data_IF_876801948532
#
_entry.id   IF_876801948532
#
_cell.length_a   1.000
_cell.length_b   1.000
_cell.length_c   1.000
_cell.angle_alpha   90.00
_cell.angle_beta   90.00
_cell.angle_gamma   90.00
#
_symmetry.space_group_name_H-M   'P 1'
#
loop_
_entity.id
_entity.type
_entity.pdbx_description
1 polymer ?
#
# COMPACT_ATOMS: atom_id res chain seq x y z
N UNK A 1 -11.99 -10.90 -0.43
CA UNK A 1 -12.48 -9.86 0.20
C UNK A 1 -11.19 -9.28 1.76
N UNK A 2 -11.55 -8.36 1.73
CA UNK A 2 -10.46 -7.47 2.65
C UNK A 2 -11.14 -7.61 4.28
N UNK A 3 -10.57 -7.61 5.06
CA UNK A 3 -10.87 -7.64 6.41
C UNK A 3 -9.97 -6.69 7.42
N UNK A 4 -10.78 -5.76 7.94
CA UNK A 4 -10.33 -4.96 8.68
C UNK A 4 -10.10 -5.39 9.97
N UNK A 5 -8.54 -5.16 10.85
CA UNK A 5 -8.37 -5.32 11.93
C UNK A 5 -9.20 -5.13 13.13
N UNK A 6 -9.52 -3.64 13.18
CA UNK A 6 -10.08 -3.06 14.14
C UNK A 6 -10.79 -1.58 13.73
N UNK A 7 -12.20 -1.45 13.74
CA UNK A 7 -12.40 -0.02 14.00
C UNK A 7 -12.90 0.56 15.45
N UNK A 8 -12.28 1.70 15.52
CA UNK A 8 -12.13 2.31 16.70
C UNK A 8 -13.40 3.35 16.69
N UNK A 9 -14.64 3.50 17.24
CA UNK A 9 -15.79 3.98 17.29
C UNK A 9 -15.86 4.73 18.96
N UNK A 10 -15.69 6.54 18.86
CA UNK A 10 -15.82 7.60 19.78
C UNK A 10 -17.51 7.48 20.02
N UNK A 11 -17.03 8.28 21.26
CA UNK A 11 -18.69 8.67 21.45
C UNK A 11 -19.04 9.53 20.82
N UNK A 12 -18.46 9.91 19.39
CA UNK A 12 -18.75 11.12 18.99
C UNK A 12 -19.41 10.20 17.43
N UNK A 13 -19.49 9.45 17.07
CA UNK A 13 -19.63 8.37 16.23
C UNK A 13 -18.93 8.37 14.93
N UNK A 14 -17.37 8.69 16.15
CA UNK A 14 -16.52 8.77 14.24
C UNK A 14 -16.09 7.40 14.44
N UNK A 15 -15.54 6.92 12.79
CA UNK A 15 -15.36 5.46 12.67
C UNK A 15 -14.09 5.87 12.05
N UNK A 16 -12.90 5.08 13.10
CA UNK A 16 -11.42 4.97 13.17
C UNK A 16 -10.72 3.83 12.84
N UNK A 17 -10.37 3.66 11.52
CA UNK A 17 -9.81 2.35 11.05
C UNK A 17 -8.66 2.42 11.60
N UNK A 18 -7.93 1.33 12.12
CA UNK A 18 -7.26 1.09 13.16
C UNK A 18 -6.24 -0.85 13.22
N UNK A 19 -4.69 -0.11 13.01
CA UNK A 19 -4.07 -1.71 12.43
C UNK A 19 -2.94 -1.73 13.40
N UNK A 20 -2.38 -2.65 13.20
CA UNK A 20 -1.28 -2.63 13.98
C UNK A 20 0.44 -3.69 12.90
N UNK A 21 1.00 -2.94 12.66
CA UNK A 21 2.11 -3.61 11.84
C UNK A 21 3.73 -3.61 12.64
N UNK A 22 3.91 -4.92 12.59
CA UNK A 22 5.33 -5.51 12.65
C UNK A 22 6.39 -5.04 11.81
N UNK A 23 6.58 -3.33 12.15
CA UNK A 23 7.46 -2.57 11.66
C UNK A 23 8.15 -1.45 11.79
N UNK A 24 8.59 -0.49 11.95
CA UNK A 24 8.89 0.27 11.82
C UNK A 24 8.60 2.05 11.03
N UNK A 25 8.52 2.80 11.58
CA UNK A 25 8.05 4.03 10.61
C UNK A 25 9.22 4.86 9.75
N UNK A 26 8.72 5.51 8.33
CA UNK A 26 9.38 5.60 7.45
C UNK A 26 9.95 7.35 7.67
N UNK A 27 10.81 7.38 8.06
CA UNK A 27 11.07 8.83 8.45
C UNK A 27 9.94 9.26 9.90
N UNK A 28 9.58 8.40 10.60
CA UNK A 28 8.74 8.99 11.38
C UNK A 28 6.94 9.33 11.28
N UNK A 29 6.87 9.06 9.82
CA UNK A 29 5.76 9.23 9.26
C UNK A 29 5.43 7.41 8.81
N UNK A 30 3.93 7.21 8.92
CA UNK A 30 3.43 6.15 8.12
C UNK A 30 4.28 5.89 7.17
N UNK A 31 4.46 4.74 6.63
CA UNK A 31 5.13 4.25 5.49
C UNK A 31 3.73 4.27 4.52
N UNK A 32 4.02 4.35 3.05
CA UNK A 32 3.64 4.38 2.09
C UNK A 32 2.31 3.78 1.92
N UNK A 33 2.35 2.56 1.91
CA UNK A 33 1.73 1.50 1.26
C UNK A 33 0.93 1.38 2.70
N UNK A 34 1.20 1.35 4.20
CA UNK A 34 0.54 1.55 5.50
C UNK A 34 -0.77 2.66 4.94
N UNK A 35 -0.50 3.58 4.65
CA UNK A 35 -1.36 5.05 4.31
C UNK A 35 -2.34 4.39 3.51
N UNK A 36 -1.98 3.93 2.27
CA UNK A 36 -2.97 3.56 1.43
C UNK A 36 -3.67 2.11 1.81
N UNK A 37 -3.37 1.51 2.49
CA UNK A 37 -4.20 0.61 3.19
C UNK A 37 -5.64 0.96 3.94
N UNK A 38 -4.77 2.52 4.66
CA UNK A 38 -5.52 2.51 5.92
C UNK A 38 -6.88 3.53 4.88
N UNK A 39 -6.73 4.24 4.12
CA UNK A 39 -7.80 4.39 3.08
C UNK A 39 -8.58 3.44 2.31
N UNK A 40 -7.99 2.31 1.65
CA UNK A 40 -9.08 1.20 1.62
C UNK A 40 -9.88 0.90 2.28
N UNK A 41 -9.76 0.54 3.78
CA UNK A 41 -9.98 0.54 4.93
C UNK A 41 -11.26 1.66 4.94
N UNK A 42 -10.71 2.79 4.91
CA UNK A 42 -11.45 3.78 5.45
C UNK A 42 -13.02 4.28 4.38
N UNK A 43 -12.53 3.97 2.88
CA UNK A 43 -13.63 3.58 2.10
C UNK A 43 -14.76 2.73 1.51
N UNK A 44 -14.15 1.59 2.37
CA UNK A 44 -14.78 0.35 3.20
C UNK A 44 -15.93 0.77 3.79
N UNK A 45 -15.82 1.17 5.17
CA UNK A 45 -16.02 2.14 6.27
C UNK A 45 -17.24 2.88 5.90
N UNK A 46 -17.20 3.97 4.82
CA UNK A 46 -17.63 4.95 4.59
C UNK A 46 -18.99 3.96 3.57
N UNK A 47 -18.66 3.36 3.01
CA UNK A 47 -19.63 2.28 2.20
C UNK A 47 -20.77 1.90 3.23
N UNK A 48 -20.08 0.72 3.81
CA UNK A 48 -20.48 0.18 4.98
C UNK A 48 -21.49 1.02 5.97
N UNK A 49 -21.03 1.83 6.73
CA UNK A 49 -21.68 2.43 7.46
C UNK A 49 -22.26 3.97 7.54
N UNK A 50 -22.03 4.10 6.04
CA UNK A 50 -22.51 5.92 5.60
C UNK A 50 -22.15 7.05 6.55
N UNK A 51 -21.02 6.78 6.68
CA UNK A 51 -20.19 8.07 7.37
C UNK A 51 -19.06 8.30 6.69
N UNK A 52 -18.36 9.35 7.31
CA UNK A 52 -17.33 10.32 6.58
C UNK A 52 -16.15 9.69 7.72
N UNK A 53 -14.71 8.81 7.10
CA UNK A 53 -13.62 8.50 7.71
C UNK A 53 -12.68 9.63 7.86
N UNK A 54 -11.92 10.39 8.78
CA UNK A 54 -11.26 11.58 9.01
C UNK A 54 -9.91 10.85 9.30
N UNK A 55 -9.70 10.64 9.65
CA UNK A 55 -8.15 9.89 10.20
C UNK A 55 -8.47 8.02 10.49
N UNK A 56 -7.16 7.83 10.41
CA UNK A 56 -6.71 6.23 10.80
C UNK A 56 -5.40 5.98 11.50
N UNK A 57 -5.59 4.79 12.67
CA UNK A 57 -4.64 4.69 13.12
C UNK A 57 -3.54 3.56 13.11
N UNK A 58 -2.67 3.86 12.88
CA UNK A 58 -1.29 2.84 13.17
C UNK A 58 -0.25 2.72 13.95
N UNK A 59 -0.23 1.33 14.90
CA UNK A 59 0.69 1.13 15.70
C UNK A 59 2.02 0.33 14.90
N UNK A 60 3.13 0.80 15.46
CA UNK A 60 4.08 0.40 14.57
C UNK A 60 4.85 -0.03 15.99
N UNK A 61 5.02 -1.67 16.04
CA UNK A 61 4.83 -2.55 17.57
C UNK A 61 6.56 -2.46 17.76
N UNK A 62 7.66 -2.78 16.59
CA UNK A 62 8.92 -2.35 16.45
C UNK A 62 9.45 -1.06 17.17
N UNK A 63 8.34 0.04 16.96
CA UNK A 63 8.95 1.15 17.30
C UNK A 63 8.41 1.55 18.54
N UNK A 64 7.28 1.18 18.96
CA UNK A 64 6.69 1.55 20.02
C UNK A 64 5.67 3.04 19.99
N UNK A 65 5.13 3.19 18.17
CA UNK A 65 4.85 4.45 17.98
C UNK A 65 3.28 4.20 17.43
N UNK A 66 2.63 5.26 17.96
CA UNK A 66 1.12 5.18 17.08
C UNK A 66 1.28 6.54 16.28
N UNK A 67 0.71 6.03 14.98
CA UNK A 67 0.66 7.44 14.01
C UNK A 67 -0.92 7.18 13.45
N UNK A 68 -0.98 8.94 13.69
CA UNK A 68 -2.39 9.11 12.96
C UNK A 68 -2.38 9.43 11.88
N UNK A 69 -2.94 8.71 10.89
CA UNK A 69 -3.11 9.35 9.52
C UNK A 69 -3.91 9.89 8.89
N UNK A 70 -4.25 11.17 7.95
CA UNK A 70 -5.04 11.76 8.27
C UNK A 70 -5.58 11.35 6.58
N UNK A 71 -7.22 10.88 6.54
CA UNK A 71 -8.00 10.63 5.49
C UNK A 71 -8.25 11.55 4.80
N UNK A 72 -7.45 12.00 3.60
CA UNK A 72 -8.03 12.68 2.77
C UNK A 72 -8.35 12.45 1.60
N UNK A 73 -9.04 14.15 0.77
CA UNK A 73 -10.18 12.80 -0.36
C UNK A 73 -8.90 12.69 -1.30
N UNK A 74 -7.59 13.17 -1.70
CA UNK A 74 -6.65 13.22 -2.33
C UNK A 74 -5.90 11.34 -2.12
N UNK A 75 -5.79 11.10 -1.23
CA UNK A 75 -5.45 9.31 -0.56
C UNK A 75 -6.64 8.53 -0.85
N UNK A 76 -8.22 8.98 -0.96
CA UNK A 76 -8.59 8.36 -1.09
C UNK A 76 -9.23 7.88 -2.81
N UNK A 77 -8.94 9.23 -3.29
CA UNK A 77 -8.37 9.04 -4.71
C UNK A 77 -7.43 8.01 -5.84
N UNK A 78 -6.26 8.69 -4.81
CA UNK A 78 -4.88 7.28 -5.46
C UNK A 78 -5.44 5.68 -5.21
N UNK A 79 -6.47 5.41 -4.04
CA UNK A 79 -6.95 4.27 -4.15
C UNK A 79 -7.85 3.74 -4.91
N UNK A 80 -8.42 4.93 -5.39
CA UNK A 80 -9.66 4.77 -6.35
C UNK A 80 -8.67 4.46 -7.83
N UNK A 81 -7.61 5.41 -8.27
CA UNK A 81 -6.57 4.76 -9.43
C UNK A 81 -6.33 3.84 -9.38
N UNK A 82 -5.29 3.34 -8.22
CA UNK A 82 -4.78 2.02 -7.82
C UNK A 82 -5.81 0.97 -8.58
N UNK A 83 -6.86 1.06 -8.13
CA UNK A 83 -8.36 0.16 -8.13
C UNK A 83 -8.45 0.00 -9.98
N UNK A 84 -8.36 1.06 -10.62
CA UNK A 84 -8.68 1.34 -11.73
C UNK A 84 -7.92 1.01 -12.98
N UNK A 85 -6.64 0.90 -12.05
CA UNK A 85 -5.18 0.12 -13.04
C UNK A 85 -5.32 -1.08 -12.85
N UNK A 86 -5.84 -1.61 -11.72
CA UNK A 86 -5.58 -3.25 -11.21
C UNK A 86 -6.73 -3.78 -12.10
N UNK A 87 -7.95 -2.97 -12.32
CA UNK A 87 -8.95 -3.57 -13.17
C UNK A 87 -8.66 -3.72 -14.74
N UNK A 88 -7.84 -2.80 -14.97
CA UNK A 88 -7.79 -2.46 -16.69
C UNK A 88 -6.61 -3.10 -17.22
N UNK A 89 -5.74 -3.57 -16.33
CA UNK A 89 -4.40 -4.83 -16.12
C UNK A 89 -4.89 -5.83 -16.48
N UNK A 90 -5.93 -6.09 -15.43
CA UNK A 90 -6.52 -7.38 -15.43
C UNK A 90 -8.03 -7.73 -16.99
N UNK A 91 -8.38 -6.64 -17.20
CA UNK A 91 -9.14 -6.79 -18.85
C UNK A 91 -8.09 -6.60 -19.76
N UNK A 92 -7.29 -5.72 -20.12
CA UNK A 92 -6.43 -5.85 -21.15
C UNK A 92 -5.64 -7.15 -21.13
N UNK A 93 -5.23 -8.31 -19.99
CA UNK A 93 -4.14 -8.54 -20.07
C UNK A 93 -2.86 -8.22 -20.00
N UNK A 94 -3.08 -6.65 -19.81
CA UNK A 94 -1.23 -6.14 -20.45
C UNK A 94 -0.54 -6.11 -19.03
N UNK A 95 0.87 -6.42 -18.57
CA UNK A 95 1.48 -6.37 -17.21
C UNK A 95 2.27 -4.93 -17.40
N UNK A 96 2.34 -4.44 -16.50
CA UNK A 96 2.46 -2.95 -15.72
C UNK A 96 3.99 -2.59 -16.07
N UNK A 97 4.56 -1.89 -16.70
CA UNK A 97 5.42 -1.40 -17.20
C UNK A 97 6.68 -1.66 -15.78
N UNK A 98 7.57 -1.72 -16.23
CA UNK A 98 8.75 -2.21 -14.43
C UNK A 98 9.02 -0.59 -14.29
N UNK A 99 8.64 0.46 -13.45
CA UNK A 99 8.86 1.58 -13.47
C UNK A 99 9.45 1.94 -12.10
N UNK A 100 9.88 0.57 -11.12
CA UNK A 100 10.16 0.81 -9.85
C UNK A 100 12.44 0.14 -9.73
N UNK A 101 12.54 1.02 -8.68
CA UNK A 101 14.33 0.27 -8.67
C UNK A 101 14.33 -0.80 -8.19
N UNK A 102 14.98 -1.46 -9.00
CA UNK A 102 15.94 -3.19 -8.91
C UNK A 102 16.00 -3.72 -7.62
N UNK A 103 16.19 -2.59 -6.93
CA UNK A 103 16.17 -3.16 -5.18
C UNK A 103 14.97 -3.55 -4.55
N UNK A 104 13.89 -2.98 -5.25
CA UNK A 104 12.57 -3.74 -4.79
C UNK A 104 12.00 -5.05 -5.31
N UNK A 105 12.78 -5.33 -6.58
CA UNK A 105 13.16 -6.62 -6.73
C UNK A 105 13.69 -7.79 -6.48
N UNK A 106 14.34 -7.58 -5.45
CA UNK A 106 15.12 -8.55 -4.72
C UNK A 106 14.73 -9.38 -3.68
N UNK A 107 13.87 -8.55 -3.07
CA UNK A 107 12.41 -9.51 -2.78
C UNK A 107 11.09 -9.69 -2.75
N UNK A 108 10.85 -9.28 -4.40
CA UNK A 108 9.70 -9.61 -4.93
C UNK A 108 9.44 -11.36 -5.77
N UNK A 109 8.16 -11.69 -4.94
CA UNK A 109 8.11 -12.68 -4.94
C UNK A 109 7.52 -13.45 -6.92
N UNK A 110 7.35 -12.26 -7.56
CA UNK A 110 7.29 -12.58 -8.89
C UNK A 110 8.28 -12.47 -9.78
N UNK A 111 9.12 -12.29 -9.19
CA UNK A 111 10.38 -12.13 -9.90
C UNK A 111 10.80 -13.38 -10.81
N UNK A 112 10.46 -14.40 -10.56
CA UNK A 112 10.72 -15.93 -11.46
C UNK A 112 9.98 -15.76 -12.60
N UNK A 113 8.81 -14.87 -12.43
CA UNK A 113 8.18 -14.62 -13.82
C UNK A 113 8.31 -13.26 -13.96
N UNK A 114 8.85 -11.94 -14.00
CA UNK A 114 8.52 -11.13 -14.26
C UNK A 114 10.01 -10.84 -15.67
N UNK A 115 9.12 -10.67 -16.94
CA UNK A 115 9.66 -10.64 -17.95
C UNK A 115 10.65 -9.31 -18.09
N UNK A 116 10.63 -8.68 -17.48
CA UNK A 116 11.91 -7.47 -17.29
C UNK A 116 13.26 -7.29 -16.58
N UNK A 117 13.44 -9.10 -16.52
CA UNK A 117 14.82 -9.49 -16.13
C UNK A 117 15.83 -8.81 -17.63
N UNK A 118 14.88 -8.93 -18.47
CA UNK A 118 16.53 -8.99 -19.88
C UNK A 118 16.69 -7.69 -20.44
N UNK A 119 16.11 -6.78 -19.38
CA UNK A 119 16.57 -4.92 -19.94
C UNK A 119 17.72 -4.62 -18.99
N UNK A 120 18.30 -5.72 -18.64
CA UNK A 120 19.73 -5.25 -17.73
C UNK A 120 21.17 -6.18 -17.75
N UNK A 121 20.82 -7.43 -18.35
CA UNK A 121 22.05 -7.82 -18.90
C UNK A 121 22.99 -7.73 -20.18
N UNK A 122 23.85 -6.48 -20.17
CA UNK A 122 24.53 -6.20 -20.89
C UNK A 122 25.73 -6.10 -20.44
N UNK A 123 25.99 -6.02 -19.19
CA UNK A 123 27.39 -5.84 -18.37
C UNK A 123 28.05 -7.29 -17.60
N UNK A 124 29.31 -8.08 -18.11
CA UNK A 124 30.09 -8.32 -17.44
C UNK A 124 29.94 -9.63 -18.00
N UNK A 125 30.49 -9.98 -19.17
CA UNK A 125 31.54 -11.76 -19.42
C UNK A 125 32.14 -10.97 -20.45
N UNK A 126 33.35 -10.60 -20.24
CA UNK A 126 34.48 -10.76 -21.45
C UNK A 126 35.79 -9.83 -20.54
N UNK A 127 36.30 -10.59 -20.07
CA UNK A 127 37.69 -10.18 -19.75
C UNK A 127 38.27 -10.95 -18.67
N UNK A 128 38.64 -12.34 -18.89
CA UNK A 128 39.63 -13.20 -18.08
C UNK A 128 40.12 -14.18 -19.39
N UNK A 129 40.93 -13.94 -20.32
CA UNK A 129 41.94 -14.50 -21.09
C UNK A 129 42.90 -13.49 -21.12
#
# INVERSE_FOLDING_TARGET
MGRIDYILITKFNEYIPADMKWSEPEYGLAQKQHRMQMATYSLLIEESYKTIVKRAVIYYSRAGKTIIVPITDSLKSQVADAIDKIYRMIRSEEEPKVRISLKRCVNCNYMSYCKSRSVGKTLRFERII
#
